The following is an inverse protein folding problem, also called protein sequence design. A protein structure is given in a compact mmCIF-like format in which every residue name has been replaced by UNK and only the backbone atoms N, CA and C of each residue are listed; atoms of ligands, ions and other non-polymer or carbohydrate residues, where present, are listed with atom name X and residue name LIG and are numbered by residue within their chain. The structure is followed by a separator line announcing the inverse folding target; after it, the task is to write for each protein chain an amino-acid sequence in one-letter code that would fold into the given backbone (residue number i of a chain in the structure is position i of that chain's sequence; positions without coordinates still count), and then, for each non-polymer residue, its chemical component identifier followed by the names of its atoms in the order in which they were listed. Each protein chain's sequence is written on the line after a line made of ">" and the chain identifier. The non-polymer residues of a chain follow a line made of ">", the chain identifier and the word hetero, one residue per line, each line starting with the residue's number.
data_IF_099003439569
#
_entry.id   IF_099003439569
#
_cell.length_a   1.000
_cell.length_b   1.000
_cell.length_c   1.000
_cell.angle_alpha   90.00
_cell.angle_beta   90.00
_cell.angle_gamma   90.00
#
_symmetry.space_group_name_H-M   'P 1'
#
loop_
_entity.id
_entity.type
_entity.pdbx_description
1 polymer ?
#
# COMPACT_ATOMS: atom_id res chain seq x y z
N UNK A 1 15.89 -5.48 11.93
CA UNK A 1 15.12 -5.00 10.86
C UNK A 1 14.27 -3.72 12.16
N UNK A 2 14.43 -2.20 11.61
CA UNK A 2 13.49 -1.35 12.21
C UNK A 2 12.48 -1.84 12.08
N UNK A 3 11.44 -2.48 12.42
CA UNK A 3 9.94 -1.92 12.72
C UNK A 3 9.78 -1.04 12.12
N UNK A 4 8.62 -0.57 10.99
CA UNK A 4 7.93 0.47 10.84
C UNK A 4 7.04 1.25 11.61
N UNK A 5 7.43 2.35 12.20
CA UNK A 5 6.34 3.22 12.94
C UNK A 5 5.31 2.99 12.10
N UNK A 6 3.93 3.21 12.93
CA UNK A 6 2.47 3.88 12.56
C UNK A 6 2.40 5.51 11.53
N UNK A 7 3.88 6.17 12.05
CA UNK A 7 3.44 7.52 11.11
C UNK A 7 4.49 7.08 9.89
N UNK A 8 5.24 5.81 9.27
CA UNK A 8 6.05 5.40 8.53
C UNK A 8 4.85 4.92 7.44
N UNK A 9 3.81 4.02 8.33
CA UNK A 9 2.88 3.38 7.35
C UNK A 9 1.57 4.42 6.82
N UNK A 10 1.11 5.60 7.76
CA UNK A 10 0.42 6.65 7.38
C UNK A 10 1.05 6.79 6.26
N UNK A 11 2.54 7.58 6.02
CA UNK A 11 3.20 8.14 4.58
C UNK A 11 2.98 6.89 3.79
N UNK A 12 3.28 6.09 3.46
CA UNK A 12 3.42 4.81 2.77
C UNK A 12 1.78 4.71 2.16
N UNK A 13 1.33 4.36 2.85
CA UNK A 13 -0.64 4.76 2.53
C UNK A 13 -0.54 5.79 1.27
N UNK A 14 -0.73 7.34 2.02
CA UNK A 14 -0.24 8.10 1.12
C UNK A 14 -0.24 8.31 0.22
N UNK A 15 1.34 7.67 -0.36
CA UNK A 15 1.85 7.67 -1.31
C UNK A 15 1.74 6.46 -2.72
N UNK A 16 0.89 5.86 -2.08
CA UNK A 16 0.14 4.72 -3.15
C UNK A 16 -0.58 5.71 -4.35
N UNK A 17 -1.37 6.26 -4.26
CA UNK A 17 -1.59 6.75 -5.83
C UNK A 17 -0.50 7.34 -6.55
N UNK A 18 0.02 8.29 -5.91
CA UNK A 18 0.89 8.88 -6.61
C UNK A 18 2.23 7.55 -7.40
N UNK A 19 2.79 6.94 -6.55
CA UNK A 19 3.52 5.98 -7.19
C UNK A 19 2.89 4.63 -7.91
N UNK A 20 1.60 4.44 -7.82
CA UNK A 20 0.80 3.74 -8.70
C UNK A 20 0.93 4.81 -10.22
N UNK A 21 0.41 5.13 -10.02
CA UNK A 21 0.24 6.65 -12.04
C UNK A 21 1.88 6.09 -12.21
N UNK A 22 2.58 6.82 -11.08
CA UNK A 22 4.13 6.86 -11.99
C UNK A 22 4.52 5.22 -12.19
N UNK A 23 4.54 4.32 -11.41
CA UNK A 23 5.11 2.93 -11.68
C UNK A 23 4.36 2.33 -13.13
N UNK A 24 3.05 3.04 -12.99
CA UNK A 24 2.16 2.57 -14.63
C UNK A 24 2.69 3.56 -16.21
N UNK A 25 2.87 4.84 -16.09
CA UNK A 25 3.51 5.02 -16.70
C UNK A 25 2.86 5.25 -17.99
N UNK A 26 3.12 4.64 -19.15
CA UNK A 26 2.47 4.61 -20.12
C UNK A 26 2.66 2.78 -20.83
N UNK A 27 2.42 2.34 -19.65
CA UNK A 27 2.64 0.74 -19.65
C UNK A 27 1.06 0.36 -20.26
N UNK A 28 0.92 -0.81 -21.09
CA UNK A 28 -0.97 -1.33 -21.60
C UNK A 28 -1.13 -1.97 -20.12
N UNK A 29 -2.55 -1.12 -19.87
CA UNK A 29 -4.09 -1.73 -18.75
C UNK A 29 -3.59 -3.45 -18.81
N UNK A 30 -3.65 -3.66 -20.09
CA UNK A 30 -3.59 -5.59 -19.73
C UNK A 30 -1.85 -6.04 -19.04
N UNK A 31 -0.65 -5.28 -19.44
CA UNK A 31 0.23 -5.70 -18.52
C UNK A 31 0.25 -5.88 -16.90
N UNK A 32 -0.67 -4.04 -16.37
CA UNK A 32 -0.43 -3.92 -14.94
C UNK A 32 -1.35 -4.37 -14.40
N UNK A 33 -2.58 -5.06 -15.06
CA UNK A 33 -4.63 -5.59 -14.50
C UNK A 33 -3.98 -6.28 -13.33
N UNK A 34 -3.65 -7.72 -13.31
CA UNK A 34 -3.11 -8.35 -12.28
C UNK A 34 -2.36 -7.36 -11.13
N UNK A 35 -1.84 -7.37 -11.33
CA UNK A 35 -0.69 -6.69 -10.26
C UNK A 35 -1.80 -5.30 -9.29
N UNK A 36 -2.00 -4.71 -10.26
CA UNK A 36 -3.21 -3.60 -10.04
C UNK A 36 -4.55 -4.17 -8.83
N UNK A 37 -4.74 -5.60 -9.23
CA UNK A 37 -5.75 -6.39 -8.73
C UNK A 37 -5.39 -6.83 -7.49
N UNK A 38 -4.29 -7.50 -7.41
CA UNK A 38 -3.72 -7.30 -6.02
C UNK A 38 -3.52 -6.42 -4.91
N UNK A 39 -2.80 -5.48 -5.69
CA UNK A 39 -2.93 -4.38 -4.88
C UNK A 39 -4.11 -3.93 -3.92
N UNK A 40 -4.93 -3.72 -4.70
CA UNK A 40 -6.56 -3.25 -4.24
C UNK A 40 -6.96 -4.46 -3.71
N UNK A 41 -6.67 -6.13 -3.43
CA UNK A 41 -7.16 -7.11 -2.68
C UNK A 41 -6.34 -6.51 -1.34
N UNK A 42 -5.14 -5.98 -1.09
CA UNK A 42 -4.30 -5.64 0.13
C UNK A 42 -4.79 -4.22 0.72
N UNK A 43 -5.03 -3.52 -0.03
CA UNK A 43 -5.72 -1.90 0.60
C UNK A 43 -7.34 -2.36 1.06
N UNK A 44 -7.72 -3.08 0.51
CA UNK A 44 -9.39 -3.89 1.02
C UNK A 44 -9.22 -4.64 2.40
N UNK A 45 -7.80 -5.22 2.54
CA UNK A 45 -7.46 -5.91 4.02
C UNK A 45 -7.10 -5.00 4.83
N UNK A 46 -6.20 -3.91 4.62
CA UNK A 46 -6.01 -2.87 5.48
C UNK A 46 -7.13 -1.80 5.86
N UNK A 47 -8.16 -1.65 4.59
CA UNK A 47 -8.72 -1.27 5.52
C UNK A 47 -10.18 -2.20 6.39
N UNK A 48 -9.96 -3.87 6.17
CA UNK A 48 -11.17 -4.27 7.13
C UNK A 48 -9.73 -4.17 8.64
N UNK A 49 -8.38 -4.10 8.69
CA UNK A 49 -8.02 -4.45 9.77
C UNK A 49 -8.35 -2.67 10.60
N UNK A 50 -8.46 -1.60 9.75
CA UNK A 50 -8.22 -0.56 10.37
C UNK A 50 -10.09 0.38 10.47
N UNK A 51 -10.78 -0.51 10.34
CA UNK A 51 -12.21 -0.79 10.33
C UNK A 51 -12.78 0.65 9.76
N UNK A 52 -12.14 0.83 8.20
CA UNK A 52 -12.74 1.54 7.26
C UNK A 52 -12.52 1.07 5.84
N UNK A 53 -12.29 1.85 4.77
CA UNK A 53 -12.75 1.21 3.41
C UNK A 53 -11.32 1.44 2.91
N UNK A 54 -10.75 0.92 1.66
CA UNK A 54 -9.68 0.27 0.45
C UNK A 54 -8.90 1.98 0.12
N UNK A 55 -9.28 3.15 0.19
CA UNK A 55 -8.86 3.86 -0.23
C UNK A 55 -7.66 4.63 0.72
N UNK A 56 -6.46 4.78 0.13
CA UNK A 56 -4.97 4.92 0.57
C UNK A 56 -4.99 6.09 1.68
N UNK A 57 -5.66 7.00 1.19
CA UNK A 57 -5.90 8.38 2.18
C UNK A 57 -6.74 8.23 3.55
N UNK A 58 -7.78 7.44 3.36
CA UNK A 58 -8.56 7.24 4.41
C UNK A 58 -7.61 6.24 5.34
N UNK A 59 -7.07 5.07 5.05
CA UNK A 59 -6.09 4.05 5.35
C UNK A 59 -5.22 4.69 6.05
N UNK A 60 -4.70 5.89 5.94
CA UNK A 60 -3.20 7.14 6.43
C UNK A 60 -4.02 7.62 7.60
N UNK A 61 -5.39 8.12 6.99
CA UNK A 61 -6.09 8.68 8.25
C UNK A 61 -6.32 7.89 9.71
N UNK A 62 -6.86 7.02 9.09
CA UNK A 62 -7.14 5.63 10.17
C UNK A 62 -5.54 5.49 11.03
N UNK A 63 -5.14 5.17 10.51
CA UNK A 63 -3.63 5.29 11.03
C UNK A 63 -3.06 5.95 12.19
N UNK A 64 -3.15 7.42 11.34
CA UNK A 64 -2.72 8.53 12.22
C UNK A 64 -3.76 8.98 13.27
N UNK A 65 -4.66 8.26 13.61
CA UNK A 65 -5.73 8.75 14.45
C UNK A 65 -5.84 7.57 15.83
N UNK A 66 -4.73 6.44 15.82
CA UNK A 66 -4.90 5.22 16.17
C UNK A 66 -3.59 6.15 17.65
N UNK A 67 -3.51 6.01 18.41
CA UNK A 67 -2.57 6.09 19.60
C UNK A 67 -1.95 5.30 19.58
N UNK A 68 -0.61 5.81 19.58
CA UNK A 68 0.88 4.65 19.84
C UNK A 68 0.48 3.49 20.99
N UNK A 69 -0.06 4.16 21.86
CA UNK A 69 -0.22 2.55 22.94
C UNK A 69 -1.60 1.80 22.64
N UNK A 70 -2.49 2.40 21.90
CA UNK A 70 -3.81 1.83 21.20
C UNK A 70 -3.49 0.62 20.48
N UNK A 71 -2.26 0.08 19.81
CA UNK A 71 -2.00 -0.74 18.49
C UNK A 71 -1.91 -1.88 19.37
N UNK A 72 -2.86 -3.02 18.05
CA UNK A 72 -2.60 -4.43 18.56
C UNK A 72 -1.58 -4.71 17.38
N UNK A 73 -0.43 -5.75 18.39
CA UNK A 73 1.02 -5.97 17.51
C UNK A 73 0.93 -6.58 16.42
N UNK A 74 -0.28 -7.48 16.37
CA UNK A 74 -0.16 -8.67 15.41
C UNK A 74 -0.95 -7.46 13.89
N UNK A 75 -2.42 -6.74 14.48
CA UNK A 75 -2.29 -5.67 13.83
C UNK A 75 -1.54 -4.89 12.42
N UNK A 76 -0.64 -4.30 13.85
CA UNK A 76 0.93 -3.31 13.57
C UNK A 76 1.75 -3.94 12.45
N UNK A 77 1.86 -5.16 12.76
CA UNK A 77 2.71 -6.14 11.93
C UNK A 77 2.26 -6.84 10.65
N UNK A 78 0.82 -7.05 10.20
CA UNK A 78 -0.05 -7.06 9.36
C UNK A 78 0.21 -6.24 8.46
N UNK A 79 0.03 -5.10 9.02
CA UNK A 79 0.14 -3.68 7.91
C UNK A 79 1.37 -3.20 7.75
N UNK A 80 2.36 -3.56 8.51
CA UNK A 80 4.01 -3.27 7.95
C UNK A 80 3.87 -4.18 6.51
N UNK A 81 3.89 -5.92 7.14
CA UNK A 81 3.52 -6.97 5.56
C UNK A 81 3.14 -6.26 4.36
N UNK A 82 1.48 -5.85 4.33
CA UNK A 82 0.86 -5.18 3.72
C UNK A 82 1.41 -3.91 3.17
N UNK A 83 2.16 -3.09 3.22
CA UNK A 83 3.01 -1.87 3.28
C UNK A 83 4.32 -2.39 2.34
N UNK A 84 4.83 -3.29 2.85
CA UNK A 84 6.15 -4.01 1.90
C UNK A 84 5.65 -4.60 1.09
N UNK A 85 4.61 -5.34 0.91
CA UNK A 85 4.13 -6.17 -0.34
C UNK A 85 3.67 -5.03 -1.71
N UNK A 86 2.44 -3.91 -0.85
CA UNK A 86 2.35 -2.84 -2.30
C UNK A 86 3.56 -2.33 -2.78
N UNK A 87 4.52 -1.74 -1.74
CA UNK A 87 5.65 -1.52 -2.29
C UNK A 87 6.59 -2.57 -3.26
N UNK A 88 6.34 -3.80 -3.13
CA UNK A 88 7.15 -4.77 -4.20
C UNK A 88 6.38 -5.11 -5.33
N UNK A 89 4.85 -4.71 -5.26
CA UNK A 89 3.84 -4.85 -6.68
C UNK A 89 4.39 -3.35 -7.38
N UNK A 90 4.24 -2.54 -6.48
CA UNK A 90 4.39 -0.78 -7.26
C UNK A 90 5.60 -1.32 -8.15
N UNK A 91 7.41 -1.70 -7.51
CA UNK A 91 8.37 -1.82 -8.28
C UNK A 91 8.32 -2.86 -9.44
N UNK A 92 6.93 -3.74 -9.31
CA UNK A 92 6.81 -5.11 -10.38
C UNK A 92 5.98 -4.05 -11.68
N UNK A 93 5.17 -3.48 -11.25
CA UNK A 93 4.44 -2.60 -12.29
C UNK A 93 5.47 -1.68 -12.71
N UNK A 94 6.12 -1.43 -12.54
CA UNK A 94 7.46 -0.13 -12.71
C UNK A 94 7.65 -1.24 -14.01
N UNK A 95 8.63 -2.28 -13.38
CA UNK A 95 9.55 -3.09 -14.11
C UNK A 95 8.90 -3.52 -15.39
N UNK A 96 7.18 -3.89 -15.23
CA UNK A 96 6.08 -4.31 -16.60
C UNK A 96 6.34 -3.11 -17.76
N UNK A 97 6.03 -1.91 -17.44
CA UNK A 97 6.55 -0.38 -17.51
C UNK A 97 7.94 -0.45 -18.46
N UNK A 98 8.63 -0.60 -18.00
CA UNK A 98 10.16 -0.49 -18.34
C UNK A 98 11.21 -1.45 -19.31
N UNK A 99 10.31 -2.61 -19.18
CA UNK A 99 10.99 -3.37 -20.38
C UNK A 99 10.51 -3.14 -21.69
N UNK A 100 9.78 -2.21 -22.13
CA UNK A 100 9.65 -1.69 -23.49
C UNK A 100 10.58 -0.01 -23.91
N UNK A 101 11.57 0.60 -23.50
CA UNK A 101 11.93 0.99 -23.92
C UNK A 101 13.39 0.98 -24.51
#
# INVERSE_FOLDING_TARGET
>A
MQSASPDDLAVAFRSIPRRLREAQGEAPHELTSNPTAEMHGLLAEAGRLLGTNDDPSALADAVTAVHADAWDEAVLERLQQIALDLGRLLRHISTLGEGRS
#
